data_IF_698523437899
#
_entry.id   IF_698523437899
#
_cell.length_a   1.000
_cell.length_b   1.000
_cell.length_c   1.000
_cell.angle_alpha   90.00
_cell.angle_beta   90.00
_cell.angle_gamma   90.00
#
_symmetry.space_group_name_H-M   'P 1'
#
loop_
_entity.id
_entity.type
_entity.pdbx_description
1 polymer ?
#
# COMPACT_ATOMS: atom_id res chain seq x y z
N UNK A 1 -5.38 1.26 1.49
CA UNK A 1 -4.14 1.01 2.46
C UNK A 1 -3.51 2.95 2.45
N UNK A 2 -3.41 3.60 1.65
CA UNK A 2 -2.58 4.74 2.17
C UNK A 2 -3.92 5.91 2.83
N UNK A 3 -5.08 5.77 2.82
CA UNK A 3 -6.64 6.81 3.38
C UNK A 3 -6.26 6.11 4.71
N UNK A 4 -5.69 4.61 5.28
CA UNK A 4 -5.73 4.26 6.82
C UNK A 4 -5.23 4.49 7.42
N UNK A 5 -3.52 4.59 7.08
CA UNK A 5 -2.62 5.11 6.99
C UNK A 5 -2.63 6.43 7.66
N UNK A 6 -3.15 6.90 6.86
CA UNK A 6 -3.11 9.05 7.10
C UNK A 6 -4.32 8.77 8.53
N UNK A 7 -5.20 8.15 8.18
CA UNK A 7 -6.08 8.20 9.46
C UNK A 7 -5.02 7.57 11.07
N UNK A 8 -4.09 6.94 10.70
CA UNK A 8 -3.30 6.24 12.15
C UNK A 8 -2.90 7.39 12.66
N UNK A 9 -2.11 8.33 11.14
CA UNK A 9 -1.10 9.47 11.53
C UNK A 9 -1.85 10.65 12.52
N UNK A 10 -3.12 11.10 11.58
CA UNK A 10 -4.08 12.12 12.33
C UNK A 10 -4.42 11.33 13.64
N UNK A 11 -4.96 10.31 13.72
CA UNK A 11 -4.94 9.79 15.42
C UNK A 11 -4.21 10.17 16.28
N UNK A 12 -2.61 9.81 16.00
CA UNK A 12 -1.44 10.22 16.64
C UNK A 12 -1.16 11.47 16.82
N UNK A 13 -1.08 12.58 15.78
CA UNK A 13 -1.11 13.74 16.08
C UNK A 13 -2.43 14.59 16.55
N UNK A 14 -3.45 14.11 16.83
CA UNK A 14 -4.13 14.68 17.77
C UNK A 14 -4.87 13.73 19.80
N UNK A 15 -3.16 13.21 19.43
CA UNK A 15 -2.87 12.39 20.72
C UNK A 15 -3.98 11.58 21.02
N UNK A 16 -4.89 10.57 20.18
CA UNK A 16 -5.76 9.27 20.59
C UNK A 16 -5.06 8.21 20.46
N UNK A 17 -4.17 8.31 19.71
CA UNK A 17 -3.26 6.99 19.63
C UNK A 17 -1.75 7.13 20.25
N UNK A 18 -1.17 5.94 20.58
CA UNK A 18 0.48 5.89 20.95
C UNK A 18 0.95 5.50 19.84
N UNK A 19 2.63 5.13 19.42
CA UNK A 19 3.21 4.46 18.58
C UNK A 19 2.81 3.05 18.75
N UNK A 20 3.25 2.70 20.12
CA UNK A 20 2.92 1.42 20.63
C UNK A 20 1.34 1.02 19.87
N UNK A 21 0.53 1.55 19.74
CA UNK A 21 -1.00 1.41 19.44
C UNK A 21 -0.69 0.92 17.89
N UNK A 22 -0.51 2.27 17.25
CA UNK A 22 0.08 1.97 15.56
C UNK A 22 1.01 0.67 15.21
N UNK A 23 2.01 0.56 15.87
CA UNK A 23 3.11 -0.78 15.81
C UNK A 23 2.34 -1.93 16.05
N UNK A 24 1.40 -1.77 16.65
CA UNK A 24 -0.05 -3.27 16.94
C UNK A 24 -0.51 -3.31 15.73
N UNK A 25 -1.16 -2.50 15.25
CA UNK A 25 -1.98 -2.60 14.42
C UNK A 25 -1.73 -2.69 13.12
N UNK A 26 -0.19 -2.27 12.65
CA UNK A 26 0.92 -2.64 11.71
C UNK A 26 1.34 -4.29 11.93
N UNK A 27 1.11 -5.07 12.31
CA UNK A 27 2.05 -6.83 13.07
C UNK A 27 0.61 -6.94 13.33
N UNK A 28 -1.06 -6.45 13.24
CA UNK A 28 -1.87 -7.20 13.29
C UNK A 28 -2.38 -7.94 11.82
N UNK A 29 -3.38 -8.92 11.66
CA UNK A 29 -3.70 -9.24 10.46
C UNK A 29 -4.61 -8.16 10.28
N UNK A 30 -5.30 -8.51 9.14
CA UNK A 30 -5.32 -8.08 7.54
C UNK A 30 -6.79 -6.79 7.83
N UNK A 31 -7.36 -7.67 8.65
CA UNK A 31 -9.09 -6.67 8.95
C UNK A 31 -9.00 -6.37 10.17
N UNK A 32 -8.35 -6.12 11.01
CA UNK A 32 -8.62 -5.40 11.62
C UNK A 32 -8.69 -3.35 11.10
N UNK A 33 -9.90 -2.74 10.93
CA UNK A 33 -10.16 -1.34 10.72
C UNK A 33 -9.88 -0.68 11.62
N UNK A 34 -8.39 -0.86 12.15
CA UNK A 34 -7.98 -0.21 13.41
C UNK A 34 -7.97 1.81 13.38
N UNK A 35 -7.93 2.22 12.53
CA UNK A 35 -7.99 3.42 12.31
C UNK A 35 -9.26 3.91 10.82
N UNK A 36 -10.03 4.90 11.39
CA UNK A 36 -10.97 5.88 10.00
C UNK A 36 -9.96 5.63 8.63
N UNK A 37 -11.00 5.31 7.82
CA UNK A 37 -10.23 5.12 6.23
C UNK A 37 -10.79 6.67 6.18
N UNK A 38 -9.80 7.61 5.63
CA UNK A 38 -9.65 9.18 5.69
C UNK A 38 -10.84 9.40 3.93
N UNK A 39 -12.06 10.49 4.17
CA UNK A 39 -12.25 10.59 2.64
C UNK A 39 -11.32 10.60 1.42
N UNK A 40 -11.72 10.54 0.34
CA UNK A 40 -10.97 10.15 -0.99
C UNK A 40 -10.38 11.36 -1.42
N UNK A 41 -10.75 12.86 -1.73
CA UNK A 41 -11.12 13.99 -2.14
C UNK A 41 -9.78 14.59 -1.90
N UNK A 42 -8.71 14.32 -1.03
CA UNK A 42 -7.15 14.88 -0.04
C UNK A 42 -6.23 14.33 -0.28
N UNK A 43 -6.48 13.07 -1.41
CA UNK A 43 -5.68 12.55 -1.59
C UNK A 43 -5.47 12.31 -3.66
N UNK A 44 -3.83 12.45 -3.83
CA UNK A 44 -3.24 12.77 -5.29
C UNK A 44 -2.70 12.07 -5.32
N UNK A 45 -2.67 11.50 -6.98
CA UNK A 45 -1.48 10.22 -6.83
C UNK A 45 -0.51 11.70 -8.02
N UNK A 46 0.88 11.81 -7.31
CA UNK A 46 1.85 12.57 -7.73
C UNK A 46 2.85 12.33 -8.56
N UNK A 47 3.04 10.98 -8.73
CA UNK A 47 4.14 10.73 -9.68
C UNK A 47 4.54 8.82 -9.70
N UNK A 48 4.56 8.61 -11.35
CA UNK A 48 4.68 6.73 -11.34
C UNK A 48 5.85 6.78 -11.97
N UNK A 49 7.05 6.23 -11.19
CA UNK A 49 8.37 5.88 -11.38
C UNK A 49 8.38 4.33 -12.51
N UNK A 50 9.38 4.47 -13.20
CA UNK A 50 9.61 3.47 -14.16
C UNK A 50 10.95 2.97 -14.01
N UNK A 51 11.48 1.78 -14.23
CA UNK A 51 12.69 1.37 -14.16
C UNK A 51 13.69 2.08 -15.47
N UNK A 52 14.86 1.74 -15.81
CA UNK A 52 15.60 2.67 -16.85
C UNK A 52 15.62 2.31 -18.16
N UNK A 53 15.33 2.89 -19.34
CA UNK A 53 14.81 1.50 -20.35
C UNK A 53 15.35 0.45 -20.36
N UNK A 54 16.87 0.10 -20.43
CA UNK A 54 17.64 -0.52 -20.21
C UNK A 54 17.14 -1.65 -18.83
N UNK A 55 16.47 -1.57 -18.06
CA UNK A 55 15.52 -2.66 -17.11
C UNK A 55 14.02 -2.84 -17.74
N UNK A 56 13.63 -2.08 -19.02
CA UNK A 56 12.21 -2.63 -19.30
C UNK A 56 11.26 -3.71 -19.93
N UNK A 57 12.80 -4.43 -20.68
CA UNK A 57 12.61 -5.51 -20.99
C UNK A 57 12.60 -7.07 -20.14
N UNK A 58 13.95 -6.85 -19.28
CA UNK A 58 13.88 -7.89 -18.09
C UNK A 58 12.60 -8.06 -17.20
N UNK A 59 11.83 -6.44 -17.33
CA UNK A 59 10.65 -6.34 -16.31
C UNK A 59 9.33 -7.07 -16.84
N UNK A 60 9.48 -6.87 -18.01
CA UNK A 60 8.33 -7.55 -19.13
C UNK A 60 8.41 -8.73 -19.03
N UNK A 61 9.62 -9.64 -18.95
CA UNK A 61 9.74 -10.74 -18.93
C UNK A 61 9.72 -11.88 -17.51
N UNK A 62 9.67 -10.78 -16.51
CA UNK A 62 9.40 -11.37 -15.14
C UNK A 62 8.05 -10.78 -15.10
N UNK A 63 7.79 -10.00 -15.39
CA UNK A 63 5.76 -10.36 -15.24
C UNK A 63 4.65 -10.76 -16.60
N UNK A 64 5.63 -11.14 -17.37
CA UNK A 64 4.09 -11.79 -18.43
C UNK A 64 4.26 -13.09 -17.62
N UNK A 65 2.69 -13.60 -17.89
CA UNK A 65 2.09 -14.54 -17.32
C UNK A 65 1.80 -15.43 -18.60
N UNK A 66 2.58 -16.00 -19.18
CA UNK A 66 2.82 -17.08 -20.51
C UNK A 66 1.85 -18.01 -19.97
N UNK A 67 0.96 -18.81 -20.41
CA UNK A 67 0.26 -19.82 -20.21
C UNK A 67 0.99 -21.05 -21.47
N UNK A 68 1.31 -22.47 -20.53
CA UNK A 68 1.58 -23.16 -21.35
C UNK A 68 0.79 -24.22 -21.56
N UNK A 69 1.18 -25.22 -22.33
CA UNK A 69 -0.16 -26.38 -22.90
C UNK A 69 -0.43 -27.08 -21.37
N UNK A 70 0.67 -27.00 -20.68
CA UNK A 70 0.06 -27.83 -19.43
C UNK A 70 -0.39 -27.26 -18.19
N UNK A 71 -0.80 -26.20 -17.98
CA UNK A 71 -1.21 -25.30 -17.56
C UNK A 71 -3.06 -25.76 -17.51
N UNK A 72 -3.20 -26.11 -18.22
CA UNK A 72 -4.90 -26.74 -18.27
C UNK A 72 -5.38 -28.42 -17.72
#
# INVERSE_FOLDING_TARGET
MVRSVVGALMSAGSGRTSVLEVRKALSGQRNENAYKVQAPQGLTLIKIAYPAKSKLAAQAELTQRTRTLDDN
#
